data_IF_781070646317
#
_entry.id   IF_781070646317
#
_cell.length_a   1.000
_cell.length_b   1.000
_cell.length_c   1.000
_cell.angle_alpha   90.00
_cell.angle_beta   90.00
_cell.angle_gamma   90.00
#
_symmetry.space_group_name_H-M   'P 1'
#
loop_
_entity.id
_entity.type
_entity.pdbx_description
1 polymer ?
#
# COMPACT_ATOMS: atom_id res chain seq x y z
N UNK A 1 15.05 -3.53 -4.86
CA UNK A 1 13.22 -3.66 -5.12
C UNK A 1 13.00 -5.13 -5.28
N UNK A 2 11.84 -5.68 -5.10
CA UNK A 2 12.00 -7.26 -5.06
C UNK A 2 11.77 -7.51 -6.57
N UNK A 3 12.15 -8.30 -6.69
CA UNK A 3 12.11 -9.40 -8.21
C UNK A 3 10.95 -9.50 -8.17
N UNK A 4 9.53 -8.62 -9.01
CA UNK A 4 8.11 -8.95 -9.34
C UNK A 4 8.07 -10.19 -9.92
N UNK A 5 8.79 -10.19 -11.22
CA UNK A 5 8.45 -11.81 -12.15
C UNK A 5 8.95 -13.00 -11.55
N UNK A 6 9.77 -13.20 -10.74
CA UNK A 6 9.81 -14.45 -9.73
C UNK A 6 8.93 -14.47 -8.72
N UNK A 7 8.52 -13.54 -7.66
CA UNK A 7 7.27 -13.68 -7.12
C UNK A 7 6.36 -13.98 -7.50
N UNK A 8 6.09 -13.89 -8.76
CA UNK A 8 4.46 -13.40 -9.76
C UNK A 8 5.11 -15.13 -9.85
N UNK A 9 5.65 -15.92 -10.28
CA UNK A 9 5.86 -17.18 -10.62
C UNK A 9 5.74 -18.39 -9.25
N UNK A 10 5.67 -17.39 -8.32
CA UNK A 10 5.66 -18.12 -6.86
C UNK A 10 4.33 -17.83 -6.37
N UNK A 11 3.55 -17.24 -7.16
CA UNK A 11 1.72 -16.48 -6.77
C UNK A 11 1.88 -15.70 -5.79
N UNK A 12 3.02 -14.69 -5.60
CA UNK A 12 2.68 -14.19 -4.52
C UNK A 12 2.33 -12.61 -4.98
N UNK A 13 2.55 -12.12 -6.57
CA UNK A 13 1.80 -11.50 -7.12
C UNK A 13 1.14 -11.34 -8.30
N UNK A 14 0.12 -12.29 -7.88
CA UNK A 14 -0.62 -12.41 -8.28
C UNK A 14 -2.27 -11.13 -8.87
N UNK A 15 -1.86 -10.44 -10.28
CA UNK A 15 -2.26 -9.15 -10.44
C UNK A 15 -3.75 -9.34 -11.07
N UNK A 16 -4.26 -10.42 -11.11
CA UNK A 16 -5.47 -11.02 -11.06
C UNK A 16 -6.75 -10.95 -10.15
N UNK A 17 -5.90 -10.52 -8.68
CA UNK A 17 -6.82 -10.46 -7.65
C UNK A 17 -6.48 -8.77 -7.37
N UNK A 18 -7.64 -7.70 -6.90
CA UNK A 18 -7.62 -6.85 -6.34
C UNK A 18 -7.23 -6.60 -4.69
N UNK A 19 -7.68 -7.55 -4.53
CA UNK A 19 -7.23 -8.08 -2.93
C UNK A 19 -6.24 -8.68 -2.39
N UNK A 20 -4.98 -8.74 -3.42
CA UNK A 20 -3.32 -9.50 -3.29
C UNK A 20 -3.47 -8.85 -1.78
N UNK A 21 -2.65 -9.65 -0.58
CA UNK A 21 -2.01 -8.91 0.94
C UNK A 21 -0.59 -9.03 0.41
N UNK A 22 0.09 -8.30 1.26
CA UNK A 22 1.39 -8.15 1.72
C UNK A 22 1.49 -9.45 2.37
N UNK A 23 2.75 -10.03 1.95
CA UNK A 23 3.34 -10.86 2.73
C UNK A 23 3.93 -10.27 4.01
N UNK A 24 4.00 -11.03 5.33
CA UNK A 24 4.58 -10.59 6.43
C UNK A 24 5.68 -10.33 6.29
N UNK A 25 6.51 -10.94 5.73
CA UNK A 25 7.73 -11.09 5.65
C UNK A 25 8.12 -9.80 4.91
N UNK A 26 7.34 -9.28 3.78
CA UNK A 26 7.78 -8.38 2.93
C UNK A 26 7.36 -7.15 4.23
N UNK A 27 6.48 -7.33 4.88
CA UNK A 27 6.34 -5.85 5.39
C UNK A 27 7.32 -5.66 6.71
N UNK A 28 7.91 -7.24 7.25
CA UNK A 28 8.43 -6.66 8.59
C UNK A 28 10.30 -6.45 7.25
N UNK A 29 10.45 -6.43 6.63
CA UNK A 29 11.53 -6.04 6.31
C UNK A 29 11.85 -4.44 5.63
N UNK A 30 9.93 -4.24 5.51
CA UNK A 30 10.16 -2.72 5.46
C UNK A 30 10.30 -2.05 6.38
N UNK A 31 9.49 -2.33 7.10
CA UNK A 31 9.19 -1.97 8.65
C UNK A 31 10.55 -1.56 9.90
N UNK A 32 11.18 -3.00 9.85
CA UNK A 32 12.24 -2.49 10.14
C UNK A 32 13.63 -1.46 9.91
N UNK A 33 13.03 -0.83 8.39
CA UNK A 33 13.75 0.34 8.00
C UNK A 33 12.71 1.68 8.10
N UNK A 34 11.86 1.37 7.85
CA UNK A 34 10.33 2.64 8.13
C UNK A 34 9.88 3.00 9.03
N UNK A 35 9.59 1.84 9.61
CA UNK A 35 8.93 2.12 11.47
C UNK A 35 7.53 2.56 10.70
N UNK A 36 6.45 2.02 10.70
CA UNK A 36 5.35 2.49 10.02
C UNK A 36 4.37 2.38 10.89
N UNK A 37 3.42 3.74 11.27
CA UNK A 37 2.65 4.23 11.80
C UNK A 37 1.55 3.29 11.67
N UNK A 38 1.38 3.66 10.71
CA UNK A 38 -0.33 3.25 10.13
C UNK A 38 -0.57 2.13 8.57
N UNK A 39 -1.32 1.62 8.83
CA UNK A 39 -1.38 0.68 7.19
C UNK A 39 -2.70 1.20 6.58
N UNK A 40 -2.70 1.72 5.49
CA UNK A 40 -3.48 3.04 5.10
C UNK A 40 -5.04 1.99 4.19
N UNK A 41 -4.28 1.23 4.02
CA UNK A 41 -5.34 0.65 2.71
C UNK A 41 -5.48 -0.99 3.74
N UNK A 42 -6.47 -1.19 4.85
CA UNK A 42 -6.34 -2.27 5.34
C UNK A 42 -8.12 -3.02 6.15
N UNK A 43 -8.16 -4.19 6.37
CA UNK A 43 -8.96 -4.75 7.06
C UNK A 43 -8.68 -4.84 8.88
N UNK A 44 -9.29 -5.39 9.17
CA UNK A 44 -9.08 -5.49 10.77
C UNK A 44 -8.75 -6.69 10.74
N UNK A 45 -8.53 -8.11 9.52
CA UNK A 45 -8.47 -9.29 9.44
C UNK A 45 -6.85 -9.09 8.90
N UNK A 46 -6.32 -8.36 8.38
CA UNK A 46 -4.84 -8.23 7.22
C UNK A 46 -4.30 -6.80 7.75
N UNK A 47 -4.67 -6.37 8.72
CA UNK A 47 -3.75 -4.92 8.85
C UNK A 47 -2.29 -5.33 9.50
N UNK A 48 -1.31 -4.88 9.15
CA UNK A 48 -0.17 -4.78 9.10
C UNK A 48 0.40 -4.09 10.84
N UNK A 49 -0.75 -2.93 10.99
CA UNK A 49 -0.17 -1.98 11.83
C UNK A 49 -1.61 -2.04 12.71
N UNK A 50 -1.60 -1.67 14.47
CA UNK A 50 -2.59 -1.48 14.90
C UNK A 50 -3.09 -0.05 14.65
N UNK A 51 -2.95 0.81 13.93
CA UNK A 51 -3.71 2.05 13.45
C UNK A 51 -3.56 1.75 11.81
N UNK A 52 -4.82 1.52 11.45
CA UNK A 52 -5.34 1.39 10.04
C UNK A 52 -6.69 2.15 9.75
N UNK A 53 -6.85 2.33 8.06
CA UNK A 53 -7.99 2.62 7.75
C UNK A 53 -8.23 1.42 6.54
N UNK A 54 -10.00 1.38 6.84
CA UNK A 54 -10.41 0.66 6.21
C UNK A 54 -11.94 0.82 5.39
N UNK A 55 -12.48 -0.11 4.71
CA UNK A 55 -13.52 0.52 3.70
C UNK A 55 -14.56 1.91 4.80
N UNK A 56 -14.95 1.06 6.25
CA UNK A 56 -15.64 1.95 6.47
C UNK A 56 -15.09 3.10 7.11
N UNK A 57 -13.92 3.45 7.22
CA UNK A 57 -12.98 4.76 7.58
C UNK A 57 -11.90 4.95 6.44
N UNK A 58 -12.23 5.40 5.25
CA UNK A 58 -11.89 5.35 4.22
C UNK A 58 -10.27 5.93 4.49
N UNK A 59 -9.38 5.97 3.78
CA UNK A 59 -8.36 6.67 3.88
C UNK A 59 -8.03 7.56 3.11
N UNK A 60 -9.00 7.86 1.81
CA UNK A 60 -9.29 8.69 1.17
C UNK A 60 -9.74 10.11 1.52
N UNK A 61 -10.82 9.85 2.50
CA UNK A 61 -11.18 11.06 3.61
C UNK A 61 -10.28 11.54 4.89
N UNK A 62 -9.14 11.21 5.28
CA UNK A 62 -8.88 11.15 6.53
C UNK A 62 -7.31 12.01 6.03
N UNK A 63 -6.45 12.79 7.31
CA UNK A 63 -5.11 12.83 6.65
C UNK A 63 -4.56 11.58 7.41
N UNK A 64 -2.93 11.31 6.84
CA UNK A 64 -2.43 10.08 7.30
C UNK A 64 -1.47 10.50 8.29
N UNK A 65 -0.75 9.49 8.62
CA UNK A 65 -0.31 9.77 9.95
C UNK A 65 1.74 10.16 9.07
N UNK A 66 2.45 9.89 9.77
CA UNK A 66 3.74 10.72 9.71
C UNK A 66 4.87 9.74 8.39
N UNK A 67 4.14 7.92 9.06
CA UNK A 67 4.83 7.22 7.81
C UNK A 67 4.06 6.43 7.98
N UNK A 68 3.35 5.91 6.48
CA UNK A 68 2.65 4.59 6.48
C UNK A 68 3.02 3.72 5.40
N UNK A 69 2.10 2.69 5.63
CA UNK A 69 2.58 1.43 4.40
C UNK A 69 1.10 1.48 3.91
N UNK A 70 1.77 1.40 2.50
CA UNK A 70 0.25 1.21 1.91
C UNK A 70 0.33 0.09 0.86
N UNK A 71 -0.36 -0.88 1.15
CA UNK A 71 -1.18 -1.89 -0.27
C UNK A 71 -2.35 -1.35 -0.68
N UNK A 72 -2.57 -0.39 -1.71
CA UNK A 72 -4.12 -0.12 -2.27
C UNK A 72 -4.50 -1.54 -2.90
N UNK A 73 -5.87 -1.44 -2.91
CA UNK A 73 -6.54 -2.53 -3.72
C UNK A 73 -6.33 -2.14 -5.32
N UNK A 74 -5.75 -3.36 -5.80
CA UNK A 74 -5.59 -3.09 -7.65
C UNK A 74 -6.66 -2.90 -8.26
N UNK A 75 -6.96 -2.28 -9.40
CA UNK A 75 -7.67 -2.14 -9.95
C UNK A 75 -7.98 -0.63 -10.82
N UNK A 76 -8.89 -0.16 -11.22
CA UNK A 76 -9.27 0.55 -11.78
C UNK A 76 -9.10 1.92 -10.63
N UNK A 77 -9.38 1.49 -9.45
CA UNK A 77 -9.20 2.57 -8.05
C UNK A 77 -7.66 3.10 -8.13
N UNK A 78 -6.90 2.42 -8.04
CA UNK A 78 -5.64 2.32 -7.37
C UNK A 78 -5.23 4.10 -7.89
N UNK A 79 -5.23 4.80 -8.80
CA UNK A 79 -4.68 5.83 -9.01
C UNK A 79 -4.96 6.86 -7.96
N UNK A 80 -6.14 6.73 -7.16
CA UNK A 80 -6.83 7.34 -5.76
C UNK A 80 -6.10 7.67 -4.85
N UNK A 81 -5.66 6.28 -4.58
CA UNK A 81 -4.78 5.99 -3.62
C UNK A 81 -3.09 6.57 -3.21
N UNK A 82 -2.90 6.33 -5.17
CA UNK A 82 -1.51 6.74 -5.03
C UNK A 82 -1.55 8.69 -5.17
N UNK A 83 -2.45 8.82 -5.55
CA UNK A 83 -2.60 10.49 -5.31
C UNK A 83 -2.75 10.75 -4.18
N UNK A 84 -3.61 10.18 -3.35
CA UNK A 84 -3.78 10.88 -1.94
C UNK A 84 -2.15 10.93 -1.35
N UNK A 85 -1.42 9.87 -1.51
CA UNK A 85 0.02 9.52 -0.99
C UNK A 85 0.58 10.66 -0.74
N UNK A 86 0.55 11.10 -2.40
CA UNK A 86 1.42 12.15 -2.93
C UNK A 86 0.77 13.66 -2.26
N UNK A 87 -0.39 13.93 -1.70
CA UNK A 87 -1.16 15.11 -1.67
C UNK A 87 -0.45 14.82 -0.22
N UNK A 88 -0.60 13.94 0.81
CA UNK A 88 -0.08 13.64 1.83
C UNK A 88 1.21 14.35 2.27
N UNK A 89 2.28 13.55 1.54
CA UNK A 89 3.72 14.19 1.06
C UNK A 89 3.76 15.69 1.52
N UNK A 90 2.80 16.17 -0.08
CA UNK A 90 2.94 17.76 -0.58
C UNK A 90 2.30 18.68 1.05
N UNK A 91 1.44 18.33 1.03
CA UNK A 91 0.38 19.33 2.45
C UNK A 91 0.95 18.67 3.84
N UNK A 92 1.16 16.99 4.39
CA UNK A 92 1.48 16.95 5.48
C UNK A 92 3.10 16.74 5.33
N UNK A 93 3.61 16.29 5.38
CA UNK A 93 5.33 15.98 5.05
C UNK A 93 5.16 14.44 5.55
N UNK A 94 4.20 13.54 5.06
CA UNK A 94 3.64 12.21 5.23
C UNK A 94 5.03 11.31 4.06
N UNK A 95 5.52 10.64 4.96
CA UNK A 95 6.16 9.61 4.11
C UNK A 95 4.86 8.56 4.08
N UNK A 96 4.99 7.63 2.62
CA UNK A 96 4.13 6.53 1.71
C UNK A 96 5.00 5.65 1.70
N UNK A 97 5.23 4.66 2.37
CA UNK A 97 5.75 3.30 1.11
C UNK A 97 4.67 2.16 0.52
N UNK A 98 4.76 2.50 -0.63
CA UNK A 98 3.21 1.37 -1.35
C UNK A 98 4.12 0.29 -2.09
N UNK A 99 2.86 -1.24 -2.11
CA UNK A 99 3.65 -1.79 -3.00
C UNK A 99 2.51 -1.88 -3.75
N UNK A 100 3.16 -2.15 -5.03
CA UNK A 100 1.85 -1.89 -6.36
C UNK A 100 2.91 -2.72 -7.29
N UNK A 101 1.78 -3.32 -8.30
CA UNK A 101 1.97 -3.93 -9.46
C UNK A 101 2.77 -3.23 -10.22
N UNK A 102 3.84 -4.05 -10.91
CA UNK A 102 4.75 -3.34 -11.61
C UNK A 102 4.20 -3.61 -13.08
N UNK A 103 3.74 -2.23 -13.53
CA UNK A 103 2.37 -2.10 -14.74
C UNK A 103 3.38 -0.72 -14.92
N UNK A 104 4.02 -0.43 -16.28
CA UNK A 104 4.83 0.71 -16.74
C UNK A 104 3.74 1.24 -17.57
N UNK A 105 2.52 0.41 -18.03
CA UNK A 105 1.44 0.65 -18.96
C UNK A 105 0.43 1.71 -18.50
N UNK A 106 0.54 2.13 -17.31
CA UNK A 106 -0.59 2.71 -16.21
C UNK A 106 -0.56 4.49 -16.47
N UNK A 107 -1.35 4.99 -16.51
CA UNK A 107 -1.23 6.37 -16.28
C UNK A 107 -0.82 7.02 -15.28
N UNK A 108 -0.63 6.02 -13.88
CA UNK A 108 -0.09 6.75 -12.47
C UNK A 108 1.28 6.24 -12.80
N UNK A 109 1.57 5.55 -13.15
CA UNK A 109 3.07 5.27 -13.50
C UNK A 109 3.99 6.41 -14.27
#
# INVERSE_FOLDING_TARGET
MINEGKLSEQGLFTSKKDDWQTPQWLFDKLNKHFEFVADVCATDQNTKCDIYFDKNKSCLEHDWFECNFMNPPYGRGIGKFIEKAYWQWWDNDCTTVSVLPARTDTKWF
#
